data_IF_852385440045
#
_entry.id   IF_852385440045
#
_cell.length_a   1.000
_cell.length_b   1.000
_cell.length_c   1.000
_cell.angle_alpha   90.00
_cell.angle_beta   90.00
_cell.angle_gamma   90.00
#
_symmetry.space_group_name_H-M   'P 1'
#
loop_
_entity.id
_entity.type
_entity.pdbx_description
1 polymer ?
#
# COMPACT_ATOMS: atom_id res chain seq x y z
N UNK A 1 64.73 -16.78 -43.73
CA UNK A 1 64.48 -17.62 -42.62
C UNK A 1 64.55 -16.31 -41.21
N UNK A 2 62.95 -15.78 -40.70
CA UNK A 2 62.31 -16.28 -39.58
C UNK A 2 63.24 -16.55 -38.66
N UNK A 3 62.90 -15.79 -37.59
CA UNK A 3 61.72 -15.18 -36.91
C UNK A 3 62.01 -14.17 -35.89
N UNK A 4 60.74 -14.12 -35.47
CA UNK A 4 60.48 -13.01 -34.40
C UNK A 4 61.07 -13.10 -33.01
N UNK A 5 61.08 -12.43 -31.99
CA UNK A 5 60.45 -12.52 -30.67
C UNK A 5 60.60 -11.18 -29.67
N UNK A 6 58.96 -10.95 -30.08
CA UNK A 6 58.21 -9.31 -29.47
C UNK A 6 58.33 -9.21 -28.21
N UNK A 7 59.25 -8.07 -27.38
CA UNK A 7 58.89 -8.18 -26.55
C UNK A 7 57.55 -7.31 -25.91
N UNK A 8 56.65 -8.56 -25.37
CA UNK A 8 54.94 -7.98 -24.90
C UNK A 8 54.98 -7.15 -23.84
N UNK A 9 54.39 -5.92 -23.90
CA UNK A 9 54.34 -4.87 -22.76
C UNK A 9 53.04 -5.72 -22.18
N UNK A 10 52.91 -5.68 -20.54
CA UNK A 10 51.92 -6.29 -19.98
C UNK A 10 51.26 -5.14 -19.11
N UNK A 11 50.15 -4.39 -19.54
CA UNK A 11 49.09 -3.21 -19.33
C UNK A 11 48.35 -4.36 -18.25
N UNK A 12 47.74 -4.33 -17.04
CA UNK A 12 47.14 -5.13 -16.02
C UNK A 12 45.89 -4.41 -16.71
N UNK A 13 44.57 -4.93 -16.64
CA UNK A 13 43.27 -4.00 -16.50
C UNK A 13 42.80 -4.08 -15.09
N UNK A 14 42.91 -2.01 -15.06
CA UNK A 14 41.98 -1.96 -13.78
C UNK A 14 40.73 -2.76 -13.93
N UNK A 15 40.17 -3.55 -13.19
CA UNK A 15 38.99 -3.95 -12.76
C UNK A 15 38.28 -2.58 -12.19
N UNK A 16 37.34 -2.18 -12.88
CA UNK A 16 36.20 -1.44 -12.41
C UNK A 16 34.99 -2.36 -12.12
N UNK A 17 34.95 -3.19 -10.78
CA UNK A 17 33.44 -3.58 -10.27
C UNK A 17 32.26 -3.26 -10.98
N UNK A 18 32.04 -3.33 -11.96
CA UNK A 18 30.45 -3.31 -12.41
C UNK A 18 30.16 -3.84 -11.10
N UNK A 19 29.53 -2.94 -9.92
CA UNK A 19 27.96 -3.43 -9.00
C UNK A 19 26.80 -3.72 -9.98
N UNK A 20 26.68 -5.47 -10.16
CA UNK A 20 25.83 -5.90 -10.60
C UNK A 20 24.55 -5.84 -9.86
N UNK A 21 23.92 -4.89 -10.16
CA UNK A 21 22.60 -4.83 -9.01
C UNK A 21 22.18 -6.57 -9.03
N UNK A 22 21.99 -7.17 -7.58
CA UNK A 22 21.48 -8.18 -7.62
C UNK A 22 20.08 -8.20 -8.31
N UNK A 23 20.06 -9.36 -9.18
CA UNK A 23 18.98 -9.64 -10.21
C UNK A 23 16.96 -9.51 -9.27
N UNK A 24 16.63 -8.93 -10.08
CA UNK A 24 15.67 -8.84 -9.69
C UNK A 24 14.58 -9.84 -9.55
N UNK A 25 14.70 -10.82 -8.27
CA UNK A 25 13.91 -11.42 -8.08
C UNK A 25 12.32 -10.73 -8.00
N UNK A 26 11.22 -10.94 -8.77
CA UNK A 26 10.37 -10.53 -8.50
C UNK A 26 9.66 -11.32 -7.44
N UNK A 27 9.45 -10.39 -6.61
CA UNK A 27 9.15 -11.18 -5.01
C UNK A 27 7.50 -10.70 -5.11
N UNK A 28 6.75 -11.66 -5.51
CA UNK A 28 5.38 -11.27 -5.47
C UNK A 28 4.97 -10.24 -4.13
N UNK A 29 4.27 -9.05 -4.61
CA UNK A 29 4.16 -8.06 -3.68
C UNK A 29 3.93 -8.35 -2.37
N UNK A 30 4.25 -7.90 -0.98
CA UNK A 30 4.01 -8.59 0.29
C UNK A 30 2.41 -8.09 0.52
N UNK A 31 2.05 -7.06 -0.06
CA UNK A 31 0.32 -6.21 -0.20
C UNK A 31 -0.48 -7.17 -1.02
N UNK A 32 0.28 -8.46 -1.83
CA UNK A 32 -0.56 -9.10 -2.71
C UNK A 32 -1.44 -10.19 -1.97
N UNK A 33 -2.65 -9.90 -2.55
CA UNK A 33 -3.85 -11.31 -1.89
C UNK A 33 -3.36 -12.09 -2.51
N UNK A 34 -4.03 -13.62 -1.76
CA UNK A 34 -2.84 -15.10 -1.79
C UNK A 34 -4.14 -15.88 -1.96
N UNK A 35 -4.34 -17.09 -3.12
CA UNK A 35 -4.89 -17.92 -3.03
C UNK A 35 -5.13 -18.82 -1.30
N UNK A 36 -6.55 -19.16 -1.00
CA UNK A 36 -7.20 -19.36 0.16
C UNK A 36 -7.09 -18.17 1.29
N UNK A 37 -6.87 -16.77 0.86
CA UNK A 37 -7.06 -15.69 1.83
C UNK A 37 -8.42 -15.14 0.73
N UNK A 38 -8.97 -14.34 2.01
CA UNK A 38 -10.08 -13.95 1.32
C UNK A 38 -11.22 -12.75 3.01
N UNK A 39 -12.07 -12.53 2.06
CA UNK A 39 -13.07 -11.67 3.80
C UNK A 39 -13.35 -12.84 4.36
N UNK A 40 -13.13 -12.58 5.89
CA UNK A 40 -14.09 -13.41 6.51
C UNK A 40 -15.59 -13.02 7.17
N UNK A 41 -16.65 -13.83 6.52
CA UNK A 41 -17.65 -13.06 6.44
C UNK A 41 -17.97 -13.46 8.11
N UNK A 42 -18.79 -12.44 8.72
CA UNK A 42 -19.56 -12.24 10.34
C UNK A 42 -20.64 -11.80 10.30
N UNK A 43 -21.84 -12.56 11.30
CA UNK A 43 -22.96 -11.10 11.60
C UNK A 43 -22.34 -9.95 11.59
N UNK A 44 -22.80 -8.75 11.14
CA UNK A 44 -23.07 -7.49 11.57
C UNK A 44 -23.99 -7.28 12.56
N UNK A 45 -24.02 -6.63 14.07
CA UNK A 45 -25.07 -6.31 14.71
C UNK A 45 -24.91 -4.54 14.93
N UNK A 46 -25.97 -4.32 15.75
CA UNK A 46 -25.73 -2.87 16.05
C UNK A 46 -25.79 -3.07 17.93
N UNK A 47 -24.99 -2.41 17.82
CA UNK A 47 -23.99 -1.92 19.47
C UNK A 47 -24.26 -0.61 20.17
N UNK A 48 -24.29 -0.22 20.92
CA UNK A 48 -24.29 0.48 22.04
C UNK A 48 -23.27 0.88 22.45
N UNK A 49 -22.12 2.11 21.53
CA UNK A 49 -21.07 2.49 21.77
C UNK A 49 -20.90 3.20 23.18
N UNK A 50 -19.73 2.92 23.68
CA UNK A 50 -19.53 3.69 25.25
C UNK A 50 -19.24 4.96 24.87
N UNK A 51 -18.51 5.34 23.87
CA UNK A 51 -18.15 7.33 23.28
C UNK A 51 -18.26 7.16 22.20
N UNK A 52 -18.62 8.02 21.42
CA UNK A 52 -20.02 8.84 21.97
C UNK A 52 -21.27 7.82 21.91
N UNK A 53 -21.79 7.82 23.10
CA UNK A 53 -22.80 7.03 23.98
C UNK A 53 -24.17 6.74 22.53
N UNK A 54 -23.49 5.96 21.53
CA UNK A 54 -24.86 5.87 20.03
C UNK A 54 -24.30 4.41 19.70
N UNK A 55 -25.25 4.56 18.67
CA UNK A 55 -25.55 3.18 18.23
C UNK A 55 -24.31 3.42 16.96
N UNK A 56 -23.62 1.90 16.29
CA UNK A 56 -22.69 1.55 15.33
C UNK A 56 -23.32 0.70 14.94
N UNK A 57 -21.81 -0.19 13.91
CA UNK A 57 -21.90 -1.53 14.01
C UNK A 57 -20.67 -2.43 14.95
N UNK A 58 -20.83 -3.49 14.84
CA UNK A 58 -19.82 -4.61 15.35
C UNK A 58 -20.05 -5.62 14.79
N UNK A 59 -18.91 -6.16 14.79
CA UNK A 59 -19.48 -8.19 14.54
C UNK A 59 -19.96 -8.56 15.59
N UNK A 60 -20.87 -9.43 15.62
CA UNK A 60 -21.51 -10.44 16.83
C UNK A 60 -20.49 -10.86 17.36
N UNK A 61 -19.07 -11.39 16.59
CA UNK A 61 -18.09 -12.05 17.66
C UNK A 61 -16.58 -10.81 17.78
N UNK A 62 -17.51 -9.65 17.76
CA UNK A 62 -16.49 -8.65 17.47
C UNK A 62 -15.05 -8.64 19.01
N UNK A 63 -13.89 -8.53 18.54
CA UNK A 63 -12.27 -8.16 19.38
C UNK A 63 -11.93 -6.73 19.31
N UNK A 64 -11.11 -6.58 20.41
CA UNK A 64 -10.23 -5.20 20.36
C UNK A 64 -9.55 -5.29 18.87
N UNK A 65 -9.05 -6.07 18.37
CA UNK A 65 -8.22 -6.42 17.18
C UNK A 65 -9.30 -5.98 15.83
N UNK A 66 -10.44 -5.93 16.01
CA UNK A 66 -11.58 -5.65 14.64
C UNK A 66 -11.62 -4.28 14.57
N UNK A 67 -11.22 -3.30 15.46
CA UNK A 67 -10.60 -1.75 15.37
C UNK A 67 -9.30 -1.47 15.21
N UNK A 68 -9.17 -0.20 14.70
CA UNK A 68 -8.37 1.09 15.25
C UNK A 68 -8.14 1.89 16.49
N UNK A 69 -6.96 2.66 16.46
CA UNK A 69 -6.83 3.20 17.34
C UNK A 69 -7.98 4.85 17.38
N UNK A 70 -8.77 4.57 16.60
CA UNK A 70 -9.77 5.99 16.37
C UNK A 70 -11.57 5.01 16.42
N UNK A 71 -11.14 3.57 16.99
CA UNK A 71 -12.65 2.89 16.97
C UNK A 71 -13.65 2.63 15.34
N UNK A 72 -13.05 3.09 14.58
CA UNK A 72 -13.43 1.92 13.43
C UNK A 72 -13.30 0.48 12.88
N UNK A 73 -14.18 -0.08 12.64
CA UNK A 73 -14.06 -1.33 12.44
C UNK A 73 -13.77 -1.88 11.07
N UNK A 74 -12.95 -3.04 11.09
CA UNK A 74 -12.16 -3.18 10.06
C UNK A 74 -12.66 -4.39 9.15
N UNK A 75 -12.78 -4.47 8.34
CA UNK A 75 -12.78 -5.84 7.38
C UNK A 75 -11.89 -7.33 7.74
N UNK A 76 -12.47 -8.34 8.14
CA UNK A 76 -11.67 -9.40 8.58
C UNK A 76 -11.50 -9.87 7.00
N UNK A 77 -10.08 -10.43 7.01
CA UNK A 77 -9.73 -10.94 5.71
C UNK A 77 -8.98 -12.52 6.50
N UNK A 78 -8.93 -13.83 5.99
CA UNK A 78 -8.00 -14.76 6.46
C UNK A 78 -6.67 -14.31 5.92
N UNK A 79 -5.65 -14.97 6.98
CA UNK A 79 -4.28 -14.79 6.78
C UNK A 79 -3.22 -16.15 6.25
N UNK A 80 -3.21 -16.23 5.01
CA UNK A 80 -2.05 -17.40 5.07
C UNK A 80 -0.27 -17.19 5.40
N UNK A 81 -0.02 -17.78 6.46
CA UNK A 81 1.44 -17.25 6.77
C UNK A 81 1.73 -18.51 7.60
N UNK A 82 3.47 -18.49 6.86
CA UNK A 82 4.29 -19.28 7.40
C UNK A 82 4.66 -19.01 8.59
N UNK A 83 4.97 -20.07 9.35
CA UNK A 83 5.51 -19.98 11.21
C UNK A 83 6.40 -18.77 11.40
N UNK A 84 6.94 -18.25 10.63
CA UNK A 84 8.38 -16.98 10.14
C UNK A 84 7.12 -15.60 10.43
N UNK A 85 5.90 -16.02 10.08
CA UNK A 85 5.28 -14.64 10.28
C UNK A 85 4.49 -13.94 8.72
N UNK A 86 5.67 -14.98 7.50
CA UNK A 86 5.85 -14.18 5.99
C UNK A 86 4.45 -14.75 5.54
N UNK A 87 3.91 -14.08 4.66
CA UNK A 87 2.54 -14.37 3.76
C UNK A 87 2.99 -15.41 3.00
N UNK A 88 1.68 -16.86 2.66
CA UNK A 88 1.95 -17.97 1.66
C UNK A 88 0.96 -18.02 1.20
N UNK A 89 1.22 -19.49 0.06
CA UNK A 89 0.34 -19.05 -1.61
C UNK A 89 0.77 -18.18 -2.13
N UNK A 90 -0.47 -18.84 -3.64
CA UNK A 90 -0.12 -18.14 -4.64
C UNK A 90 -0.65 -16.23 -4.78
N UNK A 91 0.18 -15.54 -5.47
CA UNK A 91 -0.23 -14.03 -5.10
C UNK A 91 -1.73 -14.51 -6.49
N UNK A 92 -2.58 -13.56 -6.07
CA UNK A 92 -3.49 -13.14 -6.94
C UNK A 92 -3.45 -11.81 -7.85
N UNK A 93 -3.04 -11.95 -9.03
CA UNK A 93 -2.55 -10.67 -10.23
C UNK A 93 -3.52 -9.66 -9.85
N UNK A 94 -3.46 -8.15 -9.40
CA UNK A 94 -4.09 -6.93 -9.30
C UNK A 94 -4.67 -7.13 -8.09
N UNK A 95 -4.97 -8.07 -6.80
CA UNK A 95 -5.47 -7.98 -5.66
C UNK A 95 -5.09 -7.75 -4.55
N UNK A 96 -5.31 -7.20 -3.81
CA UNK A 96 -4.70 -6.59 -2.55
C UNK A 96 -5.31 -6.99 -0.95
N UNK A 97 -4.46 -7.35 -0.44
CA UNK A 97 -4.78 -7.72 0.88
C UNK A 97 -4.36 -6.45 2.20
N UNK A 98 -6.17 -6.55 2.43
CA UNK A 98 -6.61 -5.36 2.74
C UNK A 98 -6.02 -4.97 4.39
N UNK A 99 -5.79 -5.97 5.18
CA UNK A 99 -4.72 -6.04 6.76
C UNK A 99 -3.30 -5.78 6.06
N UNK A 100 -2.79 -6.48 5.31
CA UNK A 100 -1.68 -6.05 4.71
C UNK A 100 -0.62 -4.67 4.05
N UNK A 101 -2.44 -4.16 3.45
CA UNK A 101 -2.22 -2.70 3.20
C UNK A 101 -2.47 -1.85 4.32
N UNK A 102 -2.93 -1.95 4.98
CA UNK A 102 -3.01 -1.51 6.49
C UNK A 102 -1.94 -1.39 7.10
N UNK A 103 -1.22 -2.07 7.24
CA UNK A 103 -0.05 -2.58 7.99
C UNK A 103 1.11 -1.43 7.15
N UNK A 104 1.61 -1.82 5.86
CA UNK A 104 2.18 -0.72 4.86
C UNK A 104 1.79 0.80 5.04
N UNK A 105 0.88 0.94 4.84
CA UNK A 105 0.40 1.81 5.48
C UNK A 105 0.70 3.17 6.39
N UNK A 106 -0.05 2.33 7.36
CA UNK A 106 0.34 2.56 9.00
C UNK A 106 2.12 2.83 9.53
N UNK A 107 2.83 2.11 9.11
CA UNK A 107 4.22 2.26 9.01
C UNK A 107 4.89 2.67 8.21
N UNK A 108 4.46 3.03 7.03
CA UNK A 108 5.31 4.04 5.94
C UNK A 108 5.95 2.42 5.14
N UNK A 109 6.16 1.64 4.96
CA UNK A 109 6.89 0.75 4.57
C UNK A 109 6.24 0.30 3.30
N UNK A 110 7.49 -0.22 2.18
CA UNK A 110 6.71 -0.85 0.92
C UNK A 110 6.18 -1.67 0.72
N UNK A 111 5.13 -1.69 -0.10
CA UNK A 111 4.18 -2.66 -0.06
C UNK A 111 4.49 -3.67 -0.93
N UNK A 112 5.52 -3.27 -1.26
CA UNK A 112 6.41 -4.95 -2.47
C UNK A 112 7.25 -5.40 -1.14
N UNK A 113 8.27 -5.14 -0.28
CA UNK A 113 9.16 -6.14 0.31
C UNK A 113 8.59 -5.86 1.69
N UNK A 114 7.81 -4.84 2.04
CA UNK A 114 7.59 -4.45 3.83
C UNK A 114 8.58 -3.73 4.69
N UNK A 115 10.19 -3.67 3.92
CA UNK A 115 11.18 -2.95 4.61
C UNK A 115 10.61 -1.21 4.45
N UNK A 116 11.40 -0.69 5.29
CA UNK A 116 11.22 0.90 5.19
C UNK A 116 11.17 1.69 3.58
N UNK A 117 9.87 2.78 3.19
CA UNK A 117 10.06 2.86 2.08
C UNK A 117 10.94 4.05 1.94
N UNK A 118 11.39 4.78 0.53
CA UNK A 118 12.14 5.52 0.28
C UNK A 118 12.07 6.97 1.09
N UNK A 119 13.08 7.34 2.20
CA UNK A 119 12.48 8.55 2.94
C UNK A 119 14.33 9.59 2.63
N UNK A 120 13.66 10.52 2.27
CA UNK A 120 14.76 12.13 1.78
C UNK A 120 14.70 13.20 2.70
N UNK A 121 15.15 14.01 2.05
CA UNK A 121 15.07 15.16 2.92
C UNK A 121 13.64 15.93 2.67
N UNK A 122 12.79 15.82 1.66
CA UNK A 122 11.67 15.97 0.64
C UNK A 122 11.15 15.31 1.25
N UNK A 123 10.66 14.20 1.95
CA UNK A 123 10.19 13.14 2.13
C UNK A 123 9.82 11.60 1.81
N UNK A 124 9.06 11.51 1.97
CA UNK A 124 8.62 9.78 0.99
C UNK A 124 7.98 9.74 -0.03
N UNK A 125 8.99 8.95 -0.83
CA UNK A 125 7.82 8.41 -2.24
C UNK A 125 6.48 7.87 -2.16
N UNK A 126 5.60 8.31 -2.50
CA UNK A 126 4.83 7.94 -3.70
C UNK A 126 4.46 7.89 -5.00
N UNK A 127 3.59 6.82 -5.30
CA UNK A 127 3.33 7.04 -6.77
C UNK A 127 1.49 7.22 -7.36
N UNK A 128 1.54 8.00 -8.12
CA UNK A 128 0.33 8.46 -8.20
C UNK A 128 -0.26 8.46 -9.45
N UNK A 129 -1.25 8.49 -10.63
CA UNK A 129 -1.49 8.54 -11.61
C UNK A 129 -1.12 9.99 -12.28
N UNK A 130 -1.08 10.06 -13.41
CA UNK A 130 -0.32 11.26 -13.91
C UNK A 130 -2.14 12.13 -13.79
N UNK A 131 -1.59 13.59 -13.62
CA UNK A 131 -2.87 14.48 -13.57
C UNK A 131 -2.27 15.82 -13.93
N UNK A 132 -3.23 16.66 -14.13
CA UNK A 132 -2.63 18.23 -14.93
C UNK A 132 -2.69 19.09 -13.86
N UNK A 133 -3.81 18.44 -12.88
CA UNK A 133 -4.23 19.62 -11.67
C UNK A 133 -2.85 19.53 -10.56
N UNK A 134 -2.61 21.21 -9.92
CA UNK A 134 -1.45 21.02 -9.11
C UNK A 134 -1.23 20.50 -7.77
N UNK A 135 -0.65 20.33 -7.29
CA UNK A 135 0.07 18.72 -6.67
C UNK A 135 -0.03 19.27 -4.84
N UNK A 136 -1.03 20.28 -4.42
CA UNK A 136 -1.41 20.07 -3.03
C UNK A 136 -2.37 19.50 -2.47
N UNK A 137 -2.24 19.08 -1.26
CA UNK A 137 -2.68 18.24 -0.46
C UNK A 137 -3.57 16.70 -1.06
N UNK A 138 -2.94 16.05 -1.44
CA UNK A 138 -3.93 14.57 -1.59
C UNK A 138 -4.34 13.33 -0.70
N UNK A 139 -5.55 13.16 -1.15
CA UNK A 139 -5.80 11.93 -0.44
C UNK A 139 -5.45 10.67 -1.05
N UNK A 140 -4.62 9.97 -0.58
CA UNK A 140 -4.20 8.59 -1.00
C UNK A 140 -4.92 7.02 0.06
N UNK A 141 -5.29 5.98 -0.53
CA UNK A 141 -5.01 5.04 0.20
C UNK A 141 -3.84 3.96 -0.39
N UNK A 142 -2.92 4.68 -1.09
CA UNK A 142 -1.57 3.30 -1.55
C UNK A 142 -0.30 3.77 -0.62
N UNK A 143 0.08 2.99 -0.08
CA UNK A 143 1.34 2.91 0.69
C UNK A 143 2.67 3.98 -0.20
N UNK A 144 3.83 4.49 0.38
CA UNK A 144 5.22 4.60 -0.06
C UNK A 144 5.86 3.71 -0.23
N UNK A 145 6.36 3.83 -1.42
CA UNK A 145 7.41 2.74 -2.51
C UNK A 145 8.72 2.71 -2.03
N UNK A 146 9.89 1.48 -2.18
CA UNK A 146 11.27 1.82 -2.09
C UNK A 146 11.36 1.74 -3.37
N UNK A 147 12.64 2.54 -3.34
CA UNK A 147 13.56 3.13 -5.19
C UNK A 147 13.46 1.78 -5.90
N UNK A 148 13.93 0.90 -5.41
CA UNK A 148 14.17 -0.86 -6.03
C UNK A 148 13.09 -1.00 -6.30
N UNK A 149 11.63 -0.79 -5.91
CA UNK A 149 10.30 -1.54 -6.34
C UNK A 149 9.12 -0.70 -7.22
N UNK A 150 9.69 0.41 -7.53
CA UNK A 150 8.92 1.82 -8.18
C UNK A 150 8.41 1.07 -9.44
N UNK A 151 8.69 0.60 -10.14
CA UNK A 151 8.94 -0.13 -11.76
C UNK A 151 7.57 -0.82 -11.31
N UNK A 152 7.76 -1.93 -10.17
CA UNK A 152 7.35 -3.54 -9.84
C UNK A 152 5.57 -2.58 -9.33
N UNK A 153 5.61 -2.02 -8.12
CA UNK A 153 4.69 -1.45 -7.72
C UNK A 153 3.75 -0.94 -8.71
N UNK A 154 4.57 0.20 -9.56
CA UNK A 154 3.61 0.61 -10.60
C UNK A 154 2.61 -0.35 -11.51
N UNK A 155 3.69 -1.51 -12.27
CA UNK A 155 2.87 -2.68 -12.92
C UNK A 155 1.77 -3.30 -12.19
N UNK A 156 1.51 -3.31 -11.19
CA UNK A 156 0.78 -4.26 -9.97
C UNK A 156 -0.44 -3.04 -10.15
N UNK A 157 -0.43 -1.61 -9.93
CA UNK A 157 -1.16 -1.50 -10.07
C UNK A 157 -1.69 -0.98 -11.35
N UNK A 158 -3.48 -1.09 -11.27
CA UNK A 158 -4.43 -0.93 -12.31
C UNK A 158 -3.89 0.38 -12.89
N UNK A 159 -4.60 1.42 -11.90
CA UNK A 159 -4.35 3.05 -11.78
C UNK A 159 -3.33 3.67 -12.33
N UNK A 160 -2.10 2.88 -12.48
CA UNK A 160 -0.99 3.42 -12.85
C UNK A 160 -0.55 2.80 -14.17
N UNK A 161 -1.24 1.98 -14.75
CA UNK A 161 -0.85 1.24 -16.13
C UNK A 161 -0.27 1.83 -17.44
N UNK A 162 -1.15 3.36 -17.43
CA UNK A 162 -0.69 4.46 -18.43
C UNK A 162 -0.16 5.61 -17.89
N UNK A 163 0.62 5.55 -17.39
CA UNK A 163 2.10 6.17 -16.45
C UNK A 163 1.76 6.28 -15.07
N UNK A 164 2.49 6.63 -14.26
CA UNK A 164 2.69 7.27 -13.10
C UNK A 164 3.53 9.14 -13.07
N UNK A 165 3.37 9.76 -11.81
CA UNK A 165 3.34 10.69 -11.44
C UNK A 165 4.62 10.57 -9.97
N UNK A 166 5.80 10.68 -9.67
CA UNK A 166 6.63 10.20 -8.78
C UNK A 166 6.38 11.07 -7.80
N UNK A 167 6.35 11.33 -6.84
CA UNK A 167 6.00 12.38 -5.78
C UNK A 167 6.74 12.16 -4.36
N UNK A 168 7.55 13.26 -3.70
CA UNK A 168 7.93 13.09 -2.56
C UNK A 168 6.72 13.81 -1.58
N UNK A 169 6.53 13.36 -0.25
CA UNK A 169 5.37 14.12 0.57
C UNK A 169 6.49 13.99 2.17
N UNK A 170 6.66 15.42 2.35
CA UNK A 170 6.98 15.38 3.64
C UNK A 170 6.04 15.53 5.06
N UNK A 171 5.14 15.91 4.72
CA UNK A 171 4.52 15.13 5.95
C UNK A 171 2.73 14.37 5.57
N UNK A 172 3.21 12.99 5.32
CA UNK A 172 2.49 12.10 4.66
C UNK A 172 1.27 11.78 6.05
N UNK A 173 0.44 12.05 6.42
CA UNK A 173 -0.48 12.40 7.63
C UNK A 173 -1.35 11.77 7.34
N UNK A 174 -1.91 10.91 8.73
CA UNK A 174 -2.91 9.67 8.66
C UNK A 174 -4.20 10.52 8.73
N UNK A 175 -5.09 10.46 7.80
CA UNK A 175 -6.28 11.19 7.41
C UNK A 175 -7.59 10.74 8.19
N UNK A 176 -8.07 9.47 7.35
CA UNK A 176 -8.95 8.79 7.93
C UNK A 176 -8.98 7.29 7.10
N UNK A 177 -10.40 6.73 7.06
CA UNK A 177 -10.22 5.49 6.29
C UNK A 177 -11.09 5.53 5.08
N UNK A 178 -11.21 4.48 3.96
CA UNK A 178 -12.13 4.33 2.75
C UNK A 178 -12.31 2.70 3.07
N UNK A 179 -13.95 2.60 2.98
CA UNK A 179 -14.37 1.56 2.99
C UNK A 179 -16.05 1.25 2.96
N UNK A 180 -16.50 -0.01 3.52
CA UNK A 180 -18.20 0.00 2.88
C UNK A 180 -18.69 0.84 4.22
N UNK A 181 -19.59 2.25 3.71
CA UNK A 181 -20.48 2.88 4.24
C UNK A 181 -22.26 1.93 4.82
N UNK A 182 -22.46 1.60 5.59
CA UNK A 182 -23.46 0.83 5.78
C UNK A 182 -24.84 1.50 7.00
N UNK A 183 -26.22 1.46 6.54
CA UNK A 183 -27.03 1.71 7.52
C UNK A 183 -28.09 0.56 8.06
N UNK A 184 -28.29 0.55 9.17
CA UNK A 184 -29.30 -0.40 9.60
C UNK A 184 -30.76 0.62 9.37
N UNK A 185 -31.42 -0.84 8.43
CA UNK A 185 -33.01 -0.54 8.20
C UNK A 185 -34.29 -1.40 8.77
N UNK A 186 -33.81 -2.06 9.85
CA UNK A 186 -34.60 -2.46 10.98
C UNK A 186 -34.44 -4.07 11.44
N UNK A 187 -34.06 -4.31 9.94
CA UNK A 187 -34.61 -6.16 9.75
C UNK A 187 -32.33 -6.30 9.47
N UNK A 188 -32.09 -5.82 8.74
CA UNK A 188 -30.53 -5.59 8.10
C UNK A 188 -29.58 -4.17 8.22
N UNK A 189 -29.08 -4.92 7.57
CA UNK A 189 -27.51 -3.56 7.32
C UNK A 189 -27.87 -3.93 5.54
N UNK A 190 -27.79 -2.61 4.96
CA UNK A 190 -27.19 -2.09 3.66
C UNK A 190 -26.73 -1.04 3.33
N UNK A 191 -25.71 -1.39 2.34
CA UNK A 191 -24.87 -0.39 1.93
C UNK A 191 -25.29 0.51 1.18
N UNK A 192 -25.03 1.65 1.80
CA UNK A 192 -24.92 3.20 1.28
C UNK A 192 -24.41 3.83 0.43
N UNK A 193 -23.18 3.11 0.36
CA UNK A 193 -21.67 3.79 -0.26
C UNK A 193 -20.64 2.19 -0.11
N UNK A 194 -20.29 1.74 -1.28
CA UNK A 194 -19.23 0.65 -1.51
C UNK A 194 -17.97 1.28 -0.82
N UNK A 195 -17.73 2.39 -1.27
CA UNK A 195 -16.24 3.31 -1.27
C UNK A 195 -16.29 4.32 -0.44
N UNK A 196 -17.05 4.52 0.64
CA UNK A 196 -16.93 5.56 1.31
C UNK A 196 -15.44 6.19 1.87
N UNK A 197 -14.71 7.61 2.03
CA UNK A 197 -13.90 7.94 2.13
C UNK A 197 -14.34 9.00 3.64
N UNK A 198 -13.94 8.48 4.38
CA UNK A 198 -14.14 9.80 5.80
C UNK A 198 -12.98 9.75 6.35
N UNK A 199 -12.43 10.74 6.71
CA UNK A 199 -11.83 11.38 7.79
C UNK A 199 -12.03 10.97 9.16
N UNK A 200 -10.83 10.86 9.95
CA UNK A 200 -10.64 10.42 11.01
C UNK A 200 -11.53 11.47 12.25
N UNK A 201 -12.70 11.25 13.01
CA UNK A 201 -13.39 12.19 14.03
C UNK A 201 -14.96 12.22 13.31
N UNK A 202 -14.98 11.46 12.41
CA UNK A 202 -16.64 11.95 11.15
C UNK A 202 -17.80 11.08 11.98
N UNK A 203 -18.74 11.37 12.40
CA UNK A 203 -20.05 10.87 12.78
C UNK A 203 -20.02 9.76 12.27
N UNK A 204 -20.19 9.52 11.20
CA UNK A 204 -20.18 8.14 10.11
C UNK A 204 -19.67 7.22 10.27
N UNK A 205 -18.57 7.63 10.62
CA UNK A 205 -17.22 6.73 11.22
C UNK A 205 -17.57 5.39 11.84
N UNK A 206 -18.53 5.14 12.40
CA UNK A 206 -19.14 4.54 13.34
C UNK A 206 -20.19 3.12 12.53
N UNK A 207 -20.24 3.58 11.36
CA UNK A 207 -20.79 2.98 9.97
C UNK A 207 -20.13 2.69 9.27
N UNK A 208 -19.51 2.41 9.09
CA UNK A 208 -18.36 2.03 8.15
C UNK A 208 -17.39 0.65 8.39
N UNK A 209 -17.53 0.14 7.40
CA UNK A 209 -16.48 -1.22 7.71
C UNK A 209 -15.22 -0.96 7.05
N UNK A 210 -14.26 -0.81 7.45
CA UNK A 210 -12.78 -0.19 6.62
C UNK A 210 -12.32 -1.17 6.50
N UNK A 211 -11.55 -0.88 4.58
CA UNK A 211 -10.48 -1.75 4.08
C UNK A 211 -9.45 -1.03 3.86
N UNK A 212 -9.12 0.22 3.63
CA UNK A 212 -7.87 1.44 3.29
C UNK A 212 -8.13 2.17 4.00
N UNK A 213 -6.45 2.41 4.44
CA UNK A 213 -6.46 3.89 5.50
C UNK A 213 -6.34 4.63 4.25
N UNK A 214 -6.71 5.82 4.56
CA UNK A 214 -5.95 7.09 4.08
C UNK A 214 -5.47 8.11 4.10
N UNK A 215 -4.35 8.68 3.94
CA UNK A 215 -3.62 9.96 4.28
C UNK A 215 -3.68 10.73 2.98
N UNK A 216 -3.15 12.04 4.08
CA UNK A 216 -3.26 12.92 3.98
C UNK A 216 -1.29 13.53 3.41
N UNK A 217 -1.57 13.87 2.22
CA UNK A 217 0.00 13.86 1.44
C UNK A 217 0.24 15.67 1.47
N UNK A 218 1.29 16.46 1.76
CA UNK A 218 1.32 17.49 2.64
C UNK A 218 2.51 17.86 1.57
N UNK A 219 3.00 18.89 1.26
CA UNK A 219 4.57 19.35 1.09
C UNK A 219 5.05 18.92 0.02
N UNK A 220 4.36 18.40 -0.88
CA UNK A 220 4.64 17.83 -1.83
C UNK A 220 5.96 18.71 -2.97
N UNK A 221 6.93 17.23 -3.34
CA UNK A 221 8.30 17.96 -4.02
C UNK A 221 7.61 16.68 -5.50
N UNK A 222 7.25 17.09 -6.51
CA UNK A 222 7.12 15.92 -7.71
C UNK A 222 8.39 15.58 -8.09
N UNK A 223 8.80 14.39 -8.11
CA UNK A 223 10.50 13.79 -8.70
C UNK A 223 10.14 13.45 -9.92
N UNK A 224 9.13 12.89 -10.42
CA UNK A 224 9.26 12.27 -11.65
C UNK A 224 7.61 13.31 -12.36
N UNK A 225 7.45 14.32 -13.21
CA UNK A 225 6.25 14.70 -13.72
C UNK A 225 5.39 13.39 -14.37
N UNK A 226 6.05 12.17 -15.24
CA UNK A 226 5.54 11.12 -16.16
C UNK A 226 6.54 10.14 -16.07
N UNK A 227 6.23 9.04 -16.19
CA UNK A 227 7.07 8.24 -16.18
C UNK A 227 6.44 6.84 -16.24
N UNK A 228 6.36 6.24 -17.67
CA UNK A 228 5.68 5.03 -18.48
C UNK A 228 6.93 3.46 -17.39
N UNK A 229 5.50 2.98 -16.72
CA UNK A 229 6.03 2.14 -15.94
C UNK A 229 6.88 0.15 -16.70
N UNK A 230 6.41 0.81 -17.91
CA UNK A 230 7.16 -0.28 -19.38
C UNK A 230 8.07 0.18 -19.50
N UNK A 231 8.37 1.21 -19.84
CA UNK A 231 9.65 1.65 -20.16
C UNK A 231 10.74 1.87 -19.62
N UNK A 232 11.88 1.01 -19.43
CA UNK A 232 13.42 0.75 -18.77
C UNK A 232 13.86 2.20 -18.86
#
# INVERSE_FOLDING_TARGET
>A
MLTDSDLSSSTRPTDLAVHQAPPQHLTAPYIALRTGEGPATKELRLELRSAPNTWGLAFADETPDDRDSHDVLWRRYHHNRYHCGRPTGTPLAGQVHPDRLRETMSRLTCPVCNHPASQTSDGYLFLEPPREDPVEERLTTWPPVCTEHVIAYACERPDLRDGYTAIRSADPTLYGVRGQLMRFTGTSFMTVAPEAELPYGNALMRWVVADQLLRELKRITVVVEYADPVTR
#
